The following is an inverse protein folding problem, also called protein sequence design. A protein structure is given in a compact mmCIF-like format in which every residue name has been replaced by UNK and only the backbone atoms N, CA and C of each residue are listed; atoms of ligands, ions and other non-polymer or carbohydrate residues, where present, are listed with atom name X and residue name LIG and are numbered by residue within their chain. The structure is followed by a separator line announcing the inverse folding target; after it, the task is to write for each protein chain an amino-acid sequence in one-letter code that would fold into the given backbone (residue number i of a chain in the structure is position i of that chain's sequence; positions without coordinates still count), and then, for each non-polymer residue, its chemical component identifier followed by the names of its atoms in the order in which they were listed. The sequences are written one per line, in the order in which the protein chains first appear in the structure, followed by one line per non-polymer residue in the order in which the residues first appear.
data_IF_312868117465
#
_entry.id   IF_312868117465
#
_cell.length_a   1.000
_cell.length_b   1.000
_cell.length_c   1.000
_cell.angle_alpha   90.00
_cell.angle_beta   90.00
_cell.angle_gamma   90.00
#
_symmetry.space_group_name_H-M   'P 1'
#
loop_
_entity.id
_entity.type
_entity.pdbx_description
1 polymer ?
#
# COMPACT_ATOMS: atom_id res chain seq x y z
N UNK A 1 -8.91 18.67 12.67
CA UNK A 1 -9.55 17.12 12.71
C UNK A 1 -9.30 16.43 11.72
N UNK A 2 -9.21 15.31 12.44
CA UNK A 2 -8.61 14.06 12.27
C UNK A 2 -9.70 13.38 11.19
N UNK A 3 -9.69 12.41 10.00
CA UNK A 3 -10.72 11.87 8.79
C UNK A 3 -11.39 11.25 9.74
N UNK A 4 -12.35 10.78 9.77
CA UNK A 4 -13.36 9.88 10.33
C UNK A 4 -12.71 8.51 9.77
N UNK A 5 -13.10 7.58 10.45
CA UNK A 5 -12.13 5.82 10.30
C UNK A 5 -13.11 5.07 8.99
N UNK A 6 -14.21 6.05 8.54
CA UNK A 6 -14.83 5.26 7.67
C UNK A 6 -14.34 5.74 6.55
N UNK A 7 -14.03 7.07 6.24
CA UNK A 7 -13.08 7.59 4.93
C UNK A 7 -12.65 7.62 4.82
N UNK A 8 -11.51 6.47 5.88
CA UNK A 8 -9.89 6.15 5.82
C UNK A 8 -10.64 4.49 5.83
N UNK A 9 -11.06 3.74 5.33
CA UNK A 9 -11.20 2.29 5.26
C UNK A 9 -11.98 2.58 3.81
N UNK A 10 -13.16 3.26 3.19
CA UNK A 10 -13.43 3.84 2.29
C UNK A 10 -12.15 3.63 1.14
N UNK A 11 -11.26 4.64 1.53
CA UNK A 11 -9.87 5.05 0.31
C UNK A 11 -9.26 3.90 0.46
N UNK A 12 -8.73 3.34 1.57
CA UNK A 12 -8.07 1.78 1.35
C UNK A 12 -8.51 0.88 0.52
N UNK A 13 -9.88 0.82 0.61
CA UNK A 13 -10.68 -0.22 -0.09
C UNK A 13 -10.38 0.23 -1.94
N UNK A 14 -11.10 1.34 -2.05
CA UNK A 14 -10.20 1.93 -3.43
C UNK A 14 -9.11 1.47 -4.31
N UNK A 15 -8.25 1.78 -2.90
CA UNK A 15 -6.33 1.97 -3.54
C UNK A 15 -6.28 0.84 -4.76
N UNK A 16 -6.43 -0.31 -4.44
CA UNK A 16 -6.59 -1.47 -5.55
C UNK A 16 -6.94 -0.70 -7.06
N UNK A 17 -8.05 -0.75 -6.94
CA UNK A 17 -8.86 -0.02 -8.42
C UNK A 17 -8.60 0.84 -9.02
N UNK A 18 -7.56 1.98 -7.84
CA UNK A 18 -7.34 3.46 -8.27
C UNK A 18 -5.80 3.07 -8.80
N UNK A 19 -5.02 1.73 -8.27
CA UNK A 19 -3.77 1.23 -9.02
C UNK A 19 -4.18 0.78 -10.31
N UNK A 20 -5.04 -0.14 -10.36
CA UNK A 20 -5.97 -0.63 -11.91
C UNK A 20 -6.01 0.65 -12.43
N UNK A 21 -7.09 1.16 -11.78
CA UNK A 21 -7.23 2.24 -13.49
C UNK A 21 -6.05 2.97 -14.07
N UNK A 22 -5.20 3.18 -13.04
CA UNK A 22 -3.94 4.17 -13.38
C UNK A 22 -2.94 3.42 -14.52
N UNK A 23 -3.12 2.49 -14.19
CA UNK A 23 -2.13 1.26 -15.16
C UNK A 23 -3.40 1.22 -16.78
N UNK A 24 -4.43 1.88 -16.36
CA UNK A 24 -5.42 1.11 -18.49
C UNK A 24 -4.59 1.76 -19.13
N UNK A 25 -4.62 1.45 -20.25
CA UNK A 25 -3.72 1.24 -21.41
C UNK A 25 -2.32 1.45 -21.50
N UNK A 26 -1.68 1.05 -20.30
CA UNK A 26 -0.25 0.86 -20.48
C UNK A 26 0.08 -0.72 -20.87
N UNK A 27 1.35 -0.43 -21.81
CA UNK A 27 1.73 -2.29 -22.27
C UNK A 27 2.64 -2.72 -21.32
N UNK A 28 3.22 -3.98 -21.22
CA UNK A 28 3.69 -4.77 -20.51
C UNK A 28 5.39 -4.13 -20.16
N UNK A 29 5.65 -3.38 -21.40
CA UNK A 29 6.78 -2.85 -21.09
C UNK A 29 6.96 -1.19 -20.41
N UNK A 30 5.86 -0.85 -20.33
CA UNK A 30 5.78 0.38 -20.16
C UNK A 30 5.39 0.40 -18.32
N UNK A 31 4.62 -0.74 -17.80
CA UNK A 31 4.18 -1.07 -16.76
C UNK A 31 6.00 -1.28 -15.48
N UNK A 32 6.54 -1.76 -16.67
CA UNK A 32 8.16 -1.91 -15.94
C UNK A 32 9.17 -0.93 -15.89
N UNK A 33 8.85 0.42 -16.42
CA UNK A 33 9.68 1.90 -16.41
C UNK A 33 9.58 2.22 -15.38
N UNK A 34 10.48 2.72 -14.61
CA UNK A 34 10.98 3.58 -13.60
C UNK A 34 10.28 5.11 -14.01
N UNK A 35 10.21 5.69 -12.50
CA UNK A 35 10.21 7.16 -13.08
C UNK A 35 11.68 7.61 -12.95
N UNK A 36 11.48 9.09 -13.36
CA UNK A 36 13.55 9.34 -14.23
C UNK A 36 14.26 9.49 -12.27
N UNK A 37 13.17 9.83 -11.43
CA UNK A 37 14.00 9.76 -10.14
C UNK A 37 14.53 8.72 -9.68
N UNK A 38 14.09 7.53 -10.86
CA UNK A 38 14.91 6.16 -9.94
C UNK A 38 13.49 5.31 -9.10
N UNK A 39 12.81 5.98 -8.52
CA UNK A 39 11.55 5.46 -7.84
C UNK A 39 11.00 4.53 -8.45
N UNK A 40 10.14 3.46 -8.08
CA UNK A 40 9.08 2.40 -8.46
C UNK A 40 8.67 2.62 -9.98
N UNK A 41 8.61 1.42 -10.72
CA UNK A 41 7.25 1.13 -11.70
C UNK A 41 6.23 0.54 -11.01
N UNK A 42 5.29 0.81 -11.55
CA UNK A 42 4.08 0.32 -11.91
C UNK A 42 4.25 -1.45 -11.26
N UNK A 43 4.68 -1.81 -11.76
CA UNK A 43 5.03 -3.50 -11.20
C UNK A 43 5.36 -3.37 -9.79
N UNK A 44 6.29 -2.92 -9.57
CA UNK A 44 7.28 -2.74 -8.34
C UNK A 44 6.08 -1.78 -7.40
N UNK A 45 5.19 -1.46 -7.44
CA UNK A 45 4.11 -0.51 -6.96
C UNK A 45 3.19 -1.59 -6.31
N UNK A 46 2.77 -1.83 -7.11
CA UNK A 46 1.84 -3.26 -7.62
C UNK A 46 2.68 -4.46 -6.00
N UNK A 47 3.72 -4.64 -6.46
CA UNK A 47 4.13 -5.84 -5.48
C UNK A 47 4.34 -5.24 -4.09
N UNK A 48 5.24 -4.05 -4.32
CA UNK A 48 5.31 -3.20 -3.06
C UNK A 48 4.17 -3.24 -1.76
N UNK A 49 2.89 -2.78 -2.44
CA UNK A 49 1.48 -2.14 -1.67
C UNK A 49 1.26 -3.95 -1.08
N UNK A 50 1.85 -4.85 -2.23
CA UNK A 50 1.16 -6.62 -1.52
C UNK A 50 1.95 -7.16 -0.54
N UNK A 51 2.94 -6.32 -0.43
CA UNK A 51 4.42 -7.02 0.24
C UNK A 51 4.08 -6.25 1.92
N UNK A 52 4.00 -5.27 2.12
CA UNK A 52 3.64 -4.16 2.48
C UNK A 52 1.93 -4.30 3.48
N UNK A 53 1.10 -4.11 2.57
CA UNK A 53 -0.34 -4.74 3.01
C UNK A 53 0.26 -6.64 4.15
N UNK A 54 0.21 -7.40 3.36
CA UNK A 54 0.26 -8.76 3.48
C UNK A 54 1.45 -8.96 4.69
N UNK A 55 2.65 -8.49 5.06
CA UNK A 55 3.78 -8.49 6.03
C UNK A 55 3.77 -7.57 6.93
N UNK A 56 3.30 -6.46 6.42
CA UNK A 56 3.15 -5.32 7.42
C UNK A 56 1.87 -5.11 7.95
N UNK A 57 0.99 -4.38 7.42
CA UNK A 57 -0.39 -3.95 7.99
C UNK A 57 -0.62 -4.87 8.06
N UNK A 58 -1.33 -5.80 7.65
CA UNK A 58 -2.26 -6.80 7.71
C UNK A 58 -1.77 -7.61 9.42
N UNK A 59 -0.69 -8.14 9.30
CA UNK A 59 0.46 -8.64 10.03
C UNK A 59 0.10 -7.75 11.83
N UNK A 60 0.04 -6.51 11.22
CA UNK A 60 0.47 -5.91 13.01
C UNK A 60 -1.02 -5.48 13.10
N UNK A 61 -2.13 -5.41 12.43
CA UNK A 61 -3.65 -4.87 12.84
C UNK A 61 -3.88 -6.62 13.27
N UNK A 62 -3.72 -7.89 12.73
CA UNK A 62 -3.61 -8.89 13.58
C UNK A 62 -2.91 -8.94 15.09
N UNK A 63 -1.67 -8.40 15.15
CA UNK A 63 -1.02 -8.43 16.13
C UNK A 63 -1.57 -7.70 17.71
N UNK A 64 -2.01 -6.38 16.91
CA UNK A 64 -2.82 -5.67 17.97
C UNK A 64 -4.03 -6.02 18.65
N UNK A 65 -4.99 -6.94 17.57
CA UNK A 65 -6.19 -7.23 17.88
C UNK A 65 -6.09 -8.32 18.46
N UNK A 66 -4.87 -9.52 18.78
CA UNK A 66 -4.49 -10.68 19.44
C UNK A 66 -3.57 -10.27 20.52
N UNK A 67 -2.92 -9.42 20.82
CA UNK A 67 -1.52 -9.66 21.54
C UNK A 67 -1.42 -8.18 22.74
N UNK A 68 -1.24 -8.31 23.40
CA UNK A 68 -1.21 -7.06 24.32
C UNK A 68 0.22 -6.14 24.44
N UNK A 69 -0.17 -5.23 23.91
CA UNK A 69 1.03 -4.28 23.44
C UNK A 69 2.21 -4.48 22.67
N UNK A 70 1.94 -5.44 21.36
CA UNK A 70 3.00 -5.89 20.62
C UNK A 70 4.01 -5.04 19.79
N UNK A 71 5.40 -5.54 19.98
CA UNK A 71 6.12 -4.63 18.92
C UNK A 71 6.09 -4.73 17.61
N UNK A 72 6.18 -4.05 16.93
CA UNK A 72 5.20 -4.19 15.36
C UNK A 72 6.95 -3.54 14.62
N UNK A 73 7.60 -4.86 13.84
CA UNK A 73 8.51 -4.35 12.84
C UNK A 73 8.36 -3.03 12.19
N UNK A 74 9.28 -2.85 11.41
CA UNK A 74 9.03 -1.37 10.03
C UNK A 74 9.85 -2.57 9.04
N UNK A 75 9.25 -1.93 7.70
CA UNK A 75 9.72 -3.19 6.29
C UNK A 75 10.35 -1.91 6.02
N UNK A 76 11.80 -2.49 5.18
CA UNK A 76 12.60 -1.48 4.43
C UNK A 76 11.93 -2.34 3.02
N UNK A 77 11.30 -1.61 2.41
CA UNK A 77 10.46 -1.04 1.26
C UNK A 77 11.49 -2.06 -0.09
N UNK A 78 12.65 -0.40 -0.03
CA UNK A 78 13.45 -0.73 -1.13
C UNK A 78 14.27 -2.19 -0.93
N UNK A 79 14.73 -2.60 0.03
CA UNK A 79 15.22 -3.88 0.29
C UNK A 79 14.90 -5.23 -0.33
N UNK A 80 12.93 -5.38 0.25
CA UNK A 80 12.52 -6.25 -0.51
C UNK A 80 12.41 -6.06 -1.94
N UNK A 81 12.09 -4.58 -2.80
CA UNK A 81 11.88 -4.86 -4.07
C UNK A 81 13.06 -5.21 -4.61
N UNK A 82 14.11 -4.86 -4.60
CA UNK A 82 15.55 -5.96 -4.37
C UNK A 82 15.36 -7.35 -4.73
N UNK A 83 15.49 -7.99 -3.55
CA UNK A 83 16.18 -9.29 -2.57
C UNK A 83 14.83 -9.53 -3.50
N UNK A 84 13.50 -9.58 -4.14
CA UNK A 84 12.53 -10.60 -4.71
C UNK A 84 12.03 -9.75 -5.96
N UNK A 85 13.08 -9.24 -6.76
CA UNK A 85 13.16 -8.59 -8.15
C UNK A 85 11.63 -8.30 -8.25
N UNK A 86 11.18 -7.47 -8.09
CA UNK A 86 9.58 -6.97 -7.97
C UNK A 86 9.56 -6.35 -9.62
N UNK A 87 10.68 -5.95 -10.19
CA UNK A 87 10.05 -5.28 -11.58
C UNK A 87 9.96 -6.82 -12.44
N UNK A 88 10.43 -7.74 -12.27
CA UNK A 88 10.49 -9.23 -13.07
C UNK A 88 9.34 -9.80 -12.73
N UNK A 89 8.44 -8.93 -11.86
CA UNK A 89 7.40 -10.25 -11.48
C UNK A 89 5.45 -9.64 -12.20
N UNK A 90 4.77 -10.27 -12.44
CA UNK A 90 3.59 -9.76 -13.22
C UNK A 90 2.84 -8.98 -12.44
N UNK A 91 2.25 -7.57 -13.14
CA UNK A 91 1.74 -6.75 -12.30
C UNK A 91 0.35 -7.04 -11.93
N UNK A 92 -0.27 -8.34 -12.44
CA UNK A 92 -1.76 -8.08 -12.76
C UNK A 92 -1.59 -9.77 -11.13
N UNK A 93 -0.59 -10.24 -10.75
CA UNK A 93 -0.52 -11.24 -9.90
C UNK A 93 -0.26 -10.22 -8.26
N UNK A 94 0.41 -9.09 -8.80
CA UNK A 94 0.94 -8.15 -7.34
C UNK A 94 -0.55 -7.67 -6.90
N UNK A 95 -1.37 -6.95 -7.95
CA UNK A 95 -2.43 -6.21 -7.93
C UNK A 95 -3.73 -7.60 -7.53
N UNK A 96 -3.51 -8.17 -7.49
CA UNK A 96 -4.52 -8.84 -7.32
C UNK A 96 -4.35 -9.77 -6.13
N UNK A 97 -3.06 -10.16 -5.51
CA UNK A 97 -2.87 -10.55 -4.07
C UNK A 97 -2.95 -9.24 -3.15
N UNK A 98 -2.81 -7.88 -3.46
CA UNK A 98 -2.92 -6.77 -3.07
C UNK A 98 -4.36 -6.88 -2.68
N UNK A 99 -4.60 -7.03 -3.14
CA UNK A 99 -6.66 -6.68 -3.03
C UNK A 99 -7.03 -7.31 -2.34
N UNK A 100 -6.16 -8.68 -2.73
CA UNK A 100 -7.35 -10.42 -1.30
C UNK A 100 -6.72 -9.00 0.13
N UNK A 101 -5.02 -9.10 -0.07
CA UNK A 101 -4.59 -9.08 1.65
C UNK A 101 -5.46 -7.73 2.32
N UNK A 102 -5.35 -6.60 1.39
CA UNK A 102 -6.27 -4.78 1.93
C UNK A 102 -7.83 -5.75 2.20
N UNK A 103 -8.70 -6.99 1.69
CA UNK A 103 -9.97 -6.54 2.11
C UNK A 103 -10.12 -7.36 3.02
N UNK A 104 -8.89 -8.32 3.37
CA UNK A 104 -8.90 -8.86 4.66
C UNK A 104 -8.38 -7.13 5.91
N UNK A 105 -7.76 -6.90 5.69
CA UNK A 105 -7.20 -5.71 6.43
C UNK A 105 -8.44 -4.84 6.76
N UNK A 106 -9.19 -3.97 5.89
CA UNK A 106 -10.28 -3.61 5.91
C UNK A 106 -11.43 -3.89 6.58
N UNK A 107 -11.83 -5.25 6.21
CA UNK A 107 -12.60 -5.99 6.98
C UNK A 107 -12.21 -5.99 8.29
N UNK A 108 -11.49 -6.52 9.06
CA UNK A 108 -10.92 -6.75 10.40
C UNK A 108 -10.79 -5.11 10.85
N UNK A 109 -10.41 -3.75 10.57
CA UNK A 109 -10.93 -2.71 10.89
C UNK A 109 -12.35 -2.05 10.86
N UNK A 110 -13.31 -2.69 10.12
CA UNK A 110 -14.85 -2.60 9.92
C UNK A 110 -15.14 -2.51 11.11
N UNK A 111 -15.00 -4.47 11.58
CA UNK A 111 -15.45 -5.30 12.65
C UNK A 111 -15.29 -4.96 14.08
N UNK A 112 -14.38 -4.15 14.36
CA UNK A 112 -13.57 -3.61 15.67
C UNK A 112 -14.26 -2.51 16.12
N UNK A 113 -13.97 -3.04 17.64
CA UNK A 113 -15.28 -2.14 18.21
C UNK A 113 -14.00 -0.98 18.71
N UNK A 114 -14.68 -0.34 19.45
CA UNK A 114 -14.17 1.43 20.35
C UNK A 114 -13.07 0.81 20.83
N UNK A 115 -13.29 -0.39 21.36
CA UNK A 115 -12.20 -0.48 22.34
C UNK A 115 -11.13 -1.05 21.76
N UNK A 116 -11.55 -2.08 20.83
CA UNK A 116 -10.14 -2.48 19.86
C UNK A 116 -9.34 -1.61 19.09
N UNK A 117 -10.16 -0.27 18.28
CA UNK A 117 -9.56 0.28 17.78
C UNK A 117 -8.72 1.58 18.80
N UNK A 118 -8.77 1.25 20.18
CA UNK A 118 -8.00 1.72 21.42
C UNK A 118 -6.44 1.06 21.50
N UNK A 119 -7.10 -0.14 21.18
CA UNK A 119 -5.60 -0.78 21.16
C UNK A 119 -4.50 -0.70 21.03
N UNK A 120 -3.24 -0.59 21.59
CA UNK A 120 -1.98 -0.40 20.92
C UNK A 120 -1.13 -1.30 20.58
N UNK A 121 -0.20 -0.70 19.76
CA UNK A 121 1.42 -1.74 19.79
C UNK A 121 2.65 -0.67 19.29
N UNK A 122 3.63 -1.35 19.59
CA UNK A 122 4.90 -0.17 19.55
C UNK A 122 5.51 -0.65 18.51
N UNK A 123 5.22 0.51 17.17
CA UNK A 123 5.75 0.11 15.86
C UNK A 123 7.13 1.32 15.73
N UNK A 124 7.87 0.55 15.30
CA UNK A 124 9.24 0.61 15.11
C UNK A 124 9.63 2.19 14.05
N UNK A 125 10.00 3.38 14.98
CA UNK A 125 10.32 4.43 13.97
C UNK A 125 9.04 5.02 14.34
N UNK A 126 8.19 4.99 14.86
CA UNK A 126 6.84 5.78 15.14
C UNK A 126 6.54 5.72 16.55
N UNK A 127 6.96 4.91 17.28
CA UNK A 127 6.48 4.42 19.16
C UNK A 127 5.11 3.82 19.23
N UNK A 128 4.50 4.45 19.93
CA UNK A 128 3.58 3.87 20.55
C UNK A 128 1.84 4.34 19.12
N UNK A 129 1.24 3.49 18.90
CA UNK A 129 0.40 3.81 18.09
C UNK A 129 -0.84 2.94 18.46
N UNK A 130 -2.28 3.67 17.90
CA UNK A 130 -3.64 2.63 18.26
C UNK A 130 -3.94 1.82 16.56
N UNK A 131 -4.70 1.28 17.22
CA UNK A 131 -5.46 0.14 15.60
C UNK A 131 -6.06 1.57 14.32
N UNK A 132 -6.73 2.47 15.33
CA UNK A 132 -7.42 3.36 14.48
C UNK A 132 -6.20 4.27 14.17
N UNK A 133 -4.98 5.12 14.89
CA UNK A 133 -3.66 5.18 14.33
C UNK A 133 -2.78 4.49 13.07
N UNK A 134 -3.31 3.19 13.25
CA UNK A 134 -2.31 2.09 12.33
C UNK A 134 -3.13 2.43 11.19
N UNK A 135 -4.64 2.81 10.98
CA UNK A 135 -5.48 2.83 9.64
C UNK A 135 -4.77 4.34 9.06
N UNK A 136 -4.60 5.45 9.80
CA UNK A 136 -4.17 6.57 9.48
C UNK A 136 -2.74 6.37 8.68
N UNK A 137 -2.01 5.16 9.18
CA UNK A 137 -0.92 5.82 8.78
C UNK A 137 -1.02 4.85 7.09
N UNK A 138 -1.78 3.64 7.02
CA UNK A 138 -2.17 3.10 6.01
C UNK A 138 -2.84 4.14 4.89
N UNK A 139 -3.63 4.69 5.38
CA UNK A 139 -3.74 5.88 4.08
C UNK A 139 -3.06 6.07 3.85
N UNK A 140 -2.04 7.46 4.72
CA UNK A 140 -0.92 8.54 4.30
C UNK A 140 -0.30 7.44 3.46
N UNK A 141 0.15 6.37 4.04
CA UNK A 141 1.38 5.42 3.06
C UNK A 141 0.31 5.02 1.50
N UNK A 142 -0.61 4.87 1.40
CA UNK A 142 -1.56 4.56 0.38
C UNK A 142 -1.57 5.92 -0.66
N UNK A 143 -2.30 6.79 -0.29
CA UNK A 143 -2.03 8.12 -0.72
C UNK A 143 -0.91 8.88 -1.65
N UNK A 144 0.12 8.52 -0.83
CA UNK A 144 1.86 8.70 -1.32
C UNK A 144 1.98 7.77 -2.33
N UNK A 145 1.63 6.55 -2.73
CA UNK A 145 1.55 5.49 -2.93
C UNK A 145 0.86 5.92 -4.86
N UNK A 146 -0.27 6.26 -4.33
CA UNK A 146 -1.44 6.96 -5.33
C UNK A 146 -0.87 8.10 -6.71
N UNK A 147 -0.16 9.11 -5.35
CA UNK A 147 0.38 9.97 -6.18
C UNK A 147 1.48 10.03 -6.71
N UNK A 148 2.45 9.16 -6.40
CA UNK A 148 3.59 8.40 -7.13
C UNK A 148 3.36 7.64 -8.16
N UNK A 149 2.03 7.52 -8.40
CA UNK A 149 1.92 6.24 -9.65
C UNK A 149 1.35 7.27 -10.42
N UNK A 150 0.31 8.27 -10.34
CA UNK A 150 -0.36 9.30 -11.09
C UNK A 150 0.60 10.00 -11.82
N UNK A 151 1.88 10.51 -11.03
CA UNK A 151 2.82 11.20 -11.46
C UNK A 151 3.60 10.29 -12.78
N UNK A 152 3.85 9.21 -12.39
CA UNK A 152 4.16 7.86 -13.50
C UNK A 152 3.75 7.97 -14.55
N UNK A 153 2.53 8.30 -14.47
CA UNK A 153 1.31 7.79 -15.65
C UNK A 153 1.38 8.76 -16.35
N UNK A 154 1.51 9.98 -15.82
CA UNK A 154 1.70 10.98 -16.71
C UNK A 154 3.04 11.29 -17.65
N UNK A 155 4.08 11.31 -17.10
CA UNK A 155 5.44 10.80 -17.56
C UNK A 155 5.18 10.11 -18.84
N UNK A 156 4.82 8.64 -18.82
CA UNK A 156 5.16 7.98 -19.50
C UNK A 156 3.85 8.22 -20.88
N UNK A 157 2.60 8.74 -20.21
CA UNK A 157 2.22 9.50 -21.60
C UNK A 157 2.72 10.42 -22.40
N UNK A 158 3.46 11.34 -21.71
CA UNK A 158 3.97 12.92 -22.64
C UNK A 158 5.30 12.01 -22.96
N UNK A 159 6.12 11.04 -22.81
CA UNK A 159 7.28 11.01 -24.15
C UNK A 159 5.95 9.55 -24.79
N UNK A 160 4.92 9.10 -24.80
CA UNK A 160 4.46 8.59 -25.85
C UNK A 160 3.73 9.55 -27.05
N UNK A 161 3.51 10.70 -26.38
CA UNK A 161 3.00 11.63 -27.50
C UNK A 161 4.14 12.82 -28.12
N UNK A 162 5.63 12.20 -27.74
CA UNK A 162 7.08 13.16 -27.88
C UNK A 162 7.65 12.14 -29.29
N UNK A 163 7.07 10.84 -29.14
CA UNK A 163 7.30 9.97 -30.13
C UNK A 163 6.88 9.83 -31.00
N UNK A 164 5.56 10.16 -30.86
CA UNK A 164 4.85 10.05 -32.33
C UNK A 164 4.24 11.26 -33.03
#
# INVERSE_FOLDING_TARGET
MGQELSEIIAFLEETPEAVRRLSEGLGADELRVRADDGSFSFVEHACHLRDIECEGYGARIERILREELPALADIDGARLAAERRYNEQRFEDGLAAFSQSRRQSTSALRAATDEQLSRRGLFEGAGEVTLRGLASLMYEHDAVHRGELQSLREGLLRRRASEA
#
